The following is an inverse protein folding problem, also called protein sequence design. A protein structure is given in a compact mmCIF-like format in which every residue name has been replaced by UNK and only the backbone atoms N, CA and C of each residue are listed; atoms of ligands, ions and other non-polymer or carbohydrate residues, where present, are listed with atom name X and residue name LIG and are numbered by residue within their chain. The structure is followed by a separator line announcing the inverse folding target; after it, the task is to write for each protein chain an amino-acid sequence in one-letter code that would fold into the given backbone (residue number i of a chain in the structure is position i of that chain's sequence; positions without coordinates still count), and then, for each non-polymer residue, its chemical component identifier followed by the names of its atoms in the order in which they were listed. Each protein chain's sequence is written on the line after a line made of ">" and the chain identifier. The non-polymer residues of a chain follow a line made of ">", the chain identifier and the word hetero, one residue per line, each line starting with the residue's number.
data_IF_559515061335
#
_entry.id   IF_559515061335
#
_cell.length_a   1.000
_cell.length_b   1.000
_cell.length_c   1.000
_cell.angle_alpha   90.00
_cell.angle_beta   90.00
_cell.angle_gamma   90.00
#
_symmetry.space_group_name_H-M   'P 1'
#
loop_
_entity.id
_entity.type
_entity.pdbx_description
1 polymer ?
#
# COMPACT_ATOMS: atom_id res chain seq x y z
N UNK A 1 3.52 -4.86 19.38
CA UNK A 1 2.63 -5.26 18.28
C UNK A 1 1.52 -4.88 18.41
N UNK A 2 0.69 -4.72 19.69
CA UNK A 2 -0.52 -4.35 19.99
C UNK A 2 -0.65 -2.52 19.65
N UNK A 3 0.52 -1.84 20.30
CA UNK A 3 0.66 -0.51 20.16
C UNK A 3 0.32 0.00 18.88
N UNK A 4 1.24 -0.75 17.37
CA UNK A 4 1.41 -0.77 15.88
C UNK A 4 0.05 -0.76 15.26
N UNK A 5 -1.13 -1.79 16.26
CA UNK A 5 -2.05 -2.13 15.60
C UNK A 5 -3.31 -1.34 15.60
N UNK A 6 -3.19 -0.75 17.34
CA UNK A 6 -4.16 0.38 17.57
C UNK A 6 -3.81 1.64 16.55
N UNK A 7 -2.47 1.66 16.54
CA UNK A 7 -2.21 2.96 15.36
C UNK A 7 -2.50 3.08 14.60
N UNK A 8 -2.78 1.57 13.48
CA UNK A 8 -3.07 1.55 12.30
C UNK A 8 -3.97 1.64 11.61
N UNK A 9 -4.26 2.11 10.45
CA UNK A 9 -5.63 2.28 9.72
C UNK A 9 -5.36 1.87 8.25
N UNK A 10 -6.75 1.39 7.41
CA UNK A 10 -6.94 0.82 6.47
C UNK A 10 -6.30 -0.49 6.58
N UNK A 11 -5.54 -0.88 5.40
CA UNK A 11 -4.81 -1.76 5.22
C UNK A 11 -4.18 -2.70 6.34
N UNK A 12 -3.02 -1.79 7.01
CA UNK A 12 -2.51 -2.29 8.09
C UNK A 12 -3.56 -2.75 9.28
N UNK A 13 -4.31 -1.93 9.36
CA UNK A 13 -5.49 -2.31 10.23
C UNK A 13 -6.22 -3.56 9.82
N UNK A 14 -6.29 -3.77 8.55
CA UNK A 14 -7.56 -5.85 7.71
C UNK A 14 -5.91 -6.41 8.36
N UNK A 15 -4.72 -6.10 8.06
CA UNK A 15 -3.53 -7.23 8.54
C UNK A 15 -3.42 -7.75 9.87
N UNK A 16 -3.50 -6.80 10.32
CA UNK A 16 -3.56 -7.03 12.24
C UNK A 16 -4.69 -7.52 12.57
N UNK A 17 -5.82 -7.33 11.87
CA UNK A 17 -7.07 -8.37 12.63
C UNK A 17 -6.55 -9.80 12.33
N UNK A 18 -5.96 -10.22 10.72
CA UNK A 18 -5.69 -11.41 10.11
C UNK A 18 -4.56 -12.03 10.96
N UNK A 19 -3.89 -11.32 11.27
CA UNK A 19 -2.50 -11.55 12.24
C UNK A 19 -3.29 -11.93 13.57
N UNK A 20 -4.53 -12.07 14.31
CA UNK A 20 -5.13 -12.47 15.61
C UNK A 20 -5.06 -11.04 16.19
N UNK A 21 -4.23 -9.73 16.21
CA UNK A 21 -4.20 -8.54 16.83
C UNK A 21 -5.07 -8.08 16.66
N UNK A 22 -6.18 -8.01 17.57
CA UNK A 22 -7.50 -7.56 17.55
C UNK A 22 -7.28 -6.40 18.19
N UNK A 23 -8.55 -5.08 18.08
CA UNK A 23 -9.15 -4.16 18.86
C UNK A 23 -10.41 -4.35 19.39
N UNK A 24 -10.74 -3.80 20.24
CA UNK A 24 -12.11 -4.17 21.43
C UNK A 24 -13.13 -4.18 20.40
N UNK A 25 -13.07 -3.26 19.37
CA UNK A 25 -14.45 -3.30 17.93
C UNK A 25 -14.54 -4.46 17.25
N UNK A 26 -13.15 -4.98 16.64
CA UNK A 26 -12.81 -5.86 15.29
C UNK A 26 -13.26 -7.17 15.69
N UNK A 27 -12.54 -7.53 17.29
CA UNK A 27 -12.35 -8.77 17.83
C UNK A 27 -10.81 -9.23 17.12
N UNK A 28 -10.63 -10.60 17.06
CA UNK A 28 -9.60 -11.30 17.17
C UNK A 28 -9.49 -12.70 15.82
N UNK A 29 -9.60 -12.60 14.52
CA UNK A 29 -9.20 -13.89 14.28
C UNK A 29 -8.67 -14.89 14.49
N UNK A 30 -8.47 -15.92 14.21
CA UNK A 30 -7.33 -17.33 14.89
C UNK A 30 -6.16 -16.88 14.78
N UNK A 31 -5.78 -16.68 15.68
CA UNK A 31 -4.53 -15.94 15.96
C UNK A 31 -3.07 -16.52 15.94
N UNK A 32 -2.55 -16.00 14.78
CA UNK A 32 -0.89 -16.30 14.58
C UNK A 32 0.08 -15.25 14.75
N UNK A 33 -0.69 -13.94 16.06
CA UNK A 33 0.12 -13.69 16.83
C UNK A 33 1.40 -14.65 17.80
N UNK A 34 1.05 -15.49 17.82
CA UNK A 34 2.01 -16.26 18.90
C UNK A 34 3.30 -16.79 18.34
N UNK A 35 2.82 -16.96 16.79
CA UNK A 35 4.06 -17.54 16.08
C UNK A 35 4.76 -16.67 15.33
N UNK A 36 4.45 -15.36 14.76
CA UNK A 36 4.49 -14.30 14.41
C UNK A 36 5.88 -13.97 15.50
N UNK A 37 5.38 -13.26 16.89
CA UNK A 37 6.32 -13.13 17.61
C UNK A 37 7.27 -14.29 17.70
N UNK A 38 7.20 -15.51 18.40
CA UNK A 38 8.40 -16.22 18.09
C UNK A 38 9.00 -16.62 17.01
N UNK A 39 8.58 -16.40 15.93
CA UNK A 39 9.52 -16.15 14.60
C UNK A 39 10.32 -14.92 14.54
N UNK A 40 10.16 -13.58 15.33
CA UNK A 40 10.70 -12.31 15.21
C UNK A 40 11.57 -12.53 16.54
N UNK A 41 11.43 -13.65 17.63
CA UNK A 41 12.57 -14.00 18.58
C UNK A 41 13.39 -14.87 17.80
N UNK A 42 13.07 -15.62 17.44
CA UNK A 42 14.44 -16.61 16.55
C UNK A 42 14.88 -15.98 15.31
N UNK A 43 14.53 -14.96 15.17
CA UNK A 43 15.43 -13.89 14.03
C UNK A 43 14.91 -14.39 12.72
N UNK A 44 13.77 -14.81 12.38
CA UNK A 44 13.58 -15.02 11.33
C UNK A 44 12.61 -13.82 10.68
N UNK A 45 13.82 -13.79 9.37
CA UNK A 45 13.00 -12.69 8.96
C UNK A 45 11.41 -12.36 8.09
N UNK A 46 11.07 -11.17 7.93
CA UNK A 46 9.43 -11.18 7.37
C UNK A 46 9.31 -11.64 5.94
N UNK A 47 10.17 -11.59 5.37
CA UNK A 47 10.46 -11.93 4.08
C UNK A 47 9.63 -13.68 3.80
N UNK A 48 10.58 -14.02 4.66
CA UNK A 48 10.00 -16.34 4.93
C UNK A 48 9.07 -16.28 5.69
N UNK A 49 8.84 -15.19 7.32
CA UNK A 49 7.81 -15.19 7.87
C UNK A 49 6.18 -14.92 7.10
N UNK A 50 6.21 -14.12 5.99
CA UNK A 50 5.34 -14.34 4.99
C UNK A 50 4.59 -15.09 4.01
N UNK A 51 5.55 -16.00 3.68
CA UNK A 51 5.68 -17.19 2.68
C UNK A 51 5.22 -18.36 4.04
N UNK A 52 5.89 -18.36 5.25
CA UNK A 52 5.23 -19.53 6.47
C UNK A 52 3.46 -19.34 6.62
N UNK A 53 3.03 -18.19 6.68
CA UNK A 53 2.03 -17.46 7.12
C UNK A 53 0.89 -17.31 5.80
N UNK A 54 1.48 -17.61 4.38
CA UNK A 54 0.44 -17.74 3.39
C UNK A 54 -0.21 -19.38 3.26
N UNK A 55 0.92 -20.13 3.86
CA UNK A 55 0.21 -21.81 4.20
C UNK A 55 -0.94 -21.91 5.14
N UNK A 56 -1.21 -20.93 6.07
CA UNK A 56 -1.97 -21.19 7.24
C UNK A 56 -3.31 -19.92 6.71
N UNK A 57 -2.96 -18.83 6.12
CA UNK A 57 -3.93 -17.89 6.03
C UNK A 57 -3.63 -17.07 4.62
N UNK A 58 -4.13 -17.17 3.37
CA UNK A 58 -3.77 -16.79 1.92
C UNK A 58 -4.25 -15.18 2.07
N UNK A 59 -5.88 -15.17 2.73
CA UNK A 59 -5.78 -14.03 2.73
C UNK A 59 -5.11 -12.93 3.36
N UNK A 60 -4.05 -12.98 3.96
CA UNK A 60 -2.99 -12.11 4.53
C UNK A 60 -1.77 -11.66 3.37
N UNK A 61 -2.23 -12.42 2.33
CA UNK A 61 -0.72 -12.37 1.16
C UNK A 61 -1.86 -11.92 -0.02
N UNK A 62 -3.09 -11.89 0.13
CA UNK A 62 -3.66 -10.92 -1.08
C UNK A 62 -4.39 -9.73 -0.79
N UNK A 63 -3.94 -9.06 0.45
CA UNK A 63 -3.74 -7.89 1.26
C UNK A 63 -2.41 -7.17 0.45
N UNK A 64 -2.69 -6.30 -1.14
CA UNK A 64 -2.28 -5.66 -1.66
C UNK A 64 -2.83 -4.30 -1.11
N UNK A 65 -1.51 -3.57 -1.21
CA UNK A 65 -1.46 -2.15 -0.83
C UNK A 65 -1.96 -1.34 -2.56
N UNK A 66 -2.76 -0.48 -2.86
CA UNK A 66 -2.87 0.10 -4.10
C UNK A 66 -1.33 0.73 -4.60
N UNK A 67 -0.52 0.13 -5.60
CA UNK A 67 0.55 0.51 -6.14
C UNK A 67 0.24 2.26 -6.37
N UNK A 68 0.79 2.67 -5.72
CA UNK A 68 1.31 4.45 -5.64
C UNK A 68 1.92 4.28 -7.12
N UNK A 69 1.52 4.96 -8.16
CA UNK A 69 2.28 4.68 -9.21
C UNK A 69 3.86 5.90 -9.27
N UNK A 70 4.83 5.17 -9.02
CA UNK A 70 6.16 5.65 -9.08
C UNK A 70 6.19 6.68 -10.14
N UNK A 71 5.63 7.69 -9.69
CA UNK A 71 5.44 9.10 -11.07
C UNK A 71 6.71 9.28 -11.43
N UNK A 72 7.82 9.31 -10.72
CA UNK A 72 9.46 9.39 -10.87
C UNK A 72 10.18 8.24 -11.79
N UNK A 73 9.47 7.54 -12.07
CA UNK A 73 10.24 6.05 -12.21
C UNK A 73 9.86 5.39 -13.38
N UNK A 74 8.26 5.81 -13.85
CA UNK A 74 7.29 5.45 -14.60
C UNK A 74 7.28 6.12 -15.97
N UNK A 75 7.39 6.04 -16.90
CA UNK A 75 7.10 6.83 -17.98
C UNK A 75 5.48 7.07 -18.22
N UNK A 76 5.37 8.51 -17.39
CA UNK A 76 4.04 8.77 -17.83
C UNK A 76 3.52 9.05 -19.22
N UNK A 77 4.41 8.87 -20.44
CA UNK A 77 3.86 8.76 -21.58
C UNK A 77 3.11 7.56 -21.57
N UNK A 78 3.40 6.38 -21.39
CA UNK A 78 2.61 4.98 -21.47
C UNK A 78 1.92 4.78 -20.70
N UNK A 79 1.59 5.69 -19.90
CA UNK A 79 -0.05 5.43 -19.16
C UNK A 79 -0.89 5.89 -19.62
N UNK A 80 -2.26 5.77 -19.70
CA UNK A 80 -3.36 5.96 -20.22
C UNK A 80 -3.63 6.82 -19.38
N UNK A 81 -4.86 7.85 -20.07
CA UNK A 81 -5.02 9.11 -19.15
C UNK A 81 -6.01 8.67 -17.75
N UNK A 82 -6.88 7.75 -17.72
CA UNK A 82 -7.92 7.18 -16.52
C UNK A 82 -6.77 6.95 -15.42
N UNK A 83 -5.01 6.37 -16.18
CA UNK A 83 -3.89 5.98 -15.21
C UNK A 83 -3.61 7.57 -14.51
N UNK A 84 -3.09 8.47 -15.61
CA UNK A 84 -3.16 9.78 -15.08
C UNK A 84 -3.58 10.85 -13.87
N UNK A 85 -5.11 10.18 -14.46
CA UNK A 85 -6.24 11.00 -13.96
C UNK A 85 -6.43 10.45 -11.68
N UNK A 86 -6.07 9.27 -11.55
CA UNK A 86 -5.87 7.96 -10.60
C UNK A 86 -4.63 8.82 -9.67
N UNK A 87 -3.58 9.03 -10.61
CA UNK A 87 -2.82 9.91 -9.89
C UNK A 87 -2.68 11.18 -8.98
N UNK A 88 -3.45 12.21 -9.91
CA UNK A 88 -4.00 13.10 -9.48
C UNK A 88 -4.89 13.01 -8.49
N UNK A 89 -6.07 12.36 -8.69
CA UNK A 89 -7.27 12.06 -7.79
C UNK A 89 -6.73 11.71 -6.23
N UNK A 90 -5.09 10.43 -6.27
CA UNK A 90 -4.79 9.96 -5.28
C UNK A 90 -4.00 10.75 -4.34
N UNK A 91 -3.53 12.06 -5.23
CA UNK A 91 -2.87 12.78 -4.15
C UNK A 91 -3.29 14.47 -4.08
N UNK A 92 -5.01 14.71 -4.00
CA UNK A 92 -5.85 15.17 -3.98
C UNK A 92 -5.77 16.49 -5.06
N UNK A 93 -4.68 16.30 -6.16
CA UNK A 93 -4.80 17.64 -6.78
C UNK A 93 -6.14 17.37 -8.16
N UNK A 94 -6.53 18.87 -8.19
CA UNK A 94 -8.06 18.58 -9.06
C UNK A 94 -7.70 18.56 -10.24
N UNK A 95 -7.62 18.00 -11.29
CA UNK A 95 -7.96 17.88 -12.80
C UNK A 95 -8.71 18.35 -13.64
N UNK A 96 -8.96 19.36 -12.34
CA UNK A 96 -10.75 20.12 -13.26
C UNK A 96 -9.80 21.05 -14.77
N UNK A 97 -10.44 20.80 -15.52
CA UNK A 97 -9.81 21.47 -16.77
C UNK A 97 -8.92 20.78 -17.69
N UNK A 98 -8.69 19.75 -17.31
CA UNK A 98 -7.23 19.02 -18.03
C UNK A 98 -8.22 17.88 -19.28
N UNK A 99 -8.40 18.24 -20.42
CA UNK A 99 -8.49 17.88 -21.53
C UNK A 99 -7.58 16.92 -22.57
N UNK A 100 -5.99 17.45 -22.38
CA UNK A 100 -5.61 16.75 -23.21
C UNK A 100 -4.17 15.85 -22.18
N UNK A 101 -3.83 14.61 -22.64
CA UNK A 101 -2.73 13.64 -21.70
C UNK A 101 -2.09 14.81 -21.93
N UNK A 102 -0.99 15.65 -23.03
CA UNK A 102 0.00 15.90 -21.76
C UNK A 102 -0.09 16.77 -20.76
N UNK A 103 -1.41 17.73 -20.44
CA UNK A 103 -1.87 18.73 -19.58
C UNK A 103 -1.93 17.49 -18.02
N UNK A 104 -2.34 16.59 -18.43
CA UNK A 104 -2.33 15.71 -17.04
C UNK A 104 -0.27 15.74 -16.50
N UNK A 105 0.17 15.01 -17.82
CA UNK A 105 1.61 14.74 -17.86
C UNK A 105 2.76 15.95 -17.08
N UNK A 106 2.02 16.93 -17.67
CA UNK A 106 2.44 18.35 -17.07
C UNK A 106 2.34 19.00 -15.52
N UNK A 107 0.98 18.58 -15.32
CA UNK A 107 0.14 18.82 -13.94
C UNK A 107 1.12 18.01 -12.91
N UNK A 108 1.36 16.49 -13.50
CA UNK A 108 2.07 15.33 -12.89
C UNK A 108 3.59 15.76 -12.60
N UNK A 109 4.07 15.98 -13.46
CA UNK A 109 5.40 16.80 -13.32
C UNK A 109 5.95 17.37 -12.25
N UNK A 110 4.90 18.96 -12.50
CA UNK A 110 5.18 19.71 -11.78
C UNK A 110 4.66 19.96 -10.46
N UNK A 111 3.86 19.19 -10.24
CA UNK A 111 3.31 18.28 -8.77
C UNK A 111 4.19 17.98 -8.42
N UNK A 112 4.97 17.12 -8.85
CA UNK A 112 6.29 15.70 -8.56
C UNK A 112 7.50 16.42 -8.51
N UNK A 113 7.82 17.75 -8.91
CA UNK A 113 8.79 18.79 -8.79
C UNK A 113 9.73 17.36 -10.04
N UNK A 114 9.44 16.56 -11.53
CA UNK A 114 9.86 16.47 -12.05
C UNK A 114 10.79 16.80 -13.26
N UNK A 115 11.96 17.63 -12.93
CA UNK A 115 12.93 18.17 -14.04
C UNK A 115 12.58 16.95 -15.37
N UNK A 116 12.33 17.17 -16.49
CA UNK A 116 13.56 16.24 -17.59
C UNK A 116 14.64 16.44 -17.26
N UNK A 117 15.51 16.32 -17.38
CA UNK A 117 16.69 15.75 -17.27
C UNK A 117 16.66 15.68 -18.70
N UNK A 118 17.50 16.74 -19.49
CA UNK A 118 17.71 17.30 -21.15
C UNK A 118 18.09 16.51 -21.86
#
# INVERSE_FOLDING_TARGET
>A
MQTYCDAAKGKEKTMCYYMGVGDKEQGTAGGVKREISGSFQRGINAKRLCTRLKKKDAQMCELRYEKKIDVKNTDLKKLRVKELRKILDDEGVSAKGLVEKDEFINKIKTHFGIKDDL
#
